data_IF_603422602032
#
_entry.id   IF_603422602032
#
_cell.length_a   1.000
_cell.length_b   1.000
_cell.length_c   1.000
_cell.angle_alpha   90.00
_cell.angle_beta   90.00
_cell.angle_gamma   90.00
#
_symmetry.space_group_name_H-M   'P 1'
#
loop_
_entity.id
_entity.type
_entity.pdbx_description
1 polymer ?
#
# COMPACT_ATOMS: atom_id res chain seq x y z
N UNK A 1 0.55 -11.07 17.07
CA UNK A 1 1.44 -10.70 16.34
C UNK A 1 1.14 -10.32 15.26
N UNK A 2 1.34 -9.09 14.53
CA UNK A 2 0.85 -8.54 13.38
C UNK A 2 1.24 -9.98 11.83
N UNK A 3 0.51 -10.08 10.97
CA UNK A 3 1.11 -10.52 9.76
C UNK A 3 1.89 -9.85 9.00
N UNK A 4 2.98 -9.95 8.53
CA UNK A 4 3.49 -9.10 7.69
C UNK A 4 3.05 -9.49 5.94
N UNK A 5 3.40 -8.30 5.63
CA UNK A 5 2.58 -8.32 4.62
C UNK A 5 3.61 -7.55 3.41
N UNK A 6 3.49 -8.22 1.98
CA UNK A 6 4.21 -7.52 1.08
C UNK A 6 3.72 -7.31 -0.14
N UNK A 7 3.61 -6.48 -0.80
CA UNK A 7 2.68 -5.69 -1.58
C UNK A 7 3.41 -4.53 -2.65
N UNK A 8 3.00 -5.22 -3.88
CA UNK A 8 3.59 -4.99 -5.11
C UNK A 8 3.17 -4.01 -5.97
N UNK A 9 3.22 -2.70 -6.00
CA UNK A 9 2.61 -1.77 -7.00
C UNK A 9 3.64 -1.63 -7.73
N UNK A 10 2.89 -2.09 -9.15
CA UNK A 10 3.55 -1.86 -10.66
C UNK A 10 3.28 -0.54 -11.00
N UNK A 11 2.63 0.76 -10.50
CA UNK A 11 2.63 1.90 -10.83
C UNK A 11 2.17 1.88 -12.33
N UNK A 12 2.27 2.58 -13.32
CA UNK A 12 1.98 2.29 -14.82
C UNK A 12 3.06 1.95 -15.76
N UNK A 13 3.27 0.40 -15.06
CA UNK A 13 4.08 -0.16 -16.55
C UNK A 13 3.30 -1.82 -16.87
N UNK A 14 3.91 -1.89 -17.57
CA UNK A 14 3.28 -3.60 -18.24
C UNK A 14 2.80 -3.27 -19.78
N UNK A 15 3.25 -4.26 -20.09
CA UNK A 15 2.17 -4.77 -21.85
C UNK A 15 1.91 -6.03 -21.39
N UNK A 16 0.55 -6.68 -22.24
CA UNK A 16 0.19 -7.96 -22.19
C UNK A 16 0.98 -8.98 -21.69
N UNK A 17 2.24 -8.75 -22.90
CA UNK A 17 3.25 -9.80 -22.55
C UNK A 17 3.91 -9.39 -21.65
N UNK A 18 4.62 -8.30 -20.71
CA UNK A 18 5.61 -8.75 -20.00
C UNK A 18 4.29 -8.89 -18.08
N UNK A 19 3.19 -8.27 -18.33
CA UNK A 19 2.54 -9.00 -17.09
C UNK A 19 2.26 -10.33 -17.46
N UNK A 20 2.33 -11.06 -18.61
CA UNK A 20 2.15 -12.47 -18.42
C UNK A 20 3.57 -13.35 -18.53
N UNK A 21 4.77 -12.65 -18.47
CA UNK A 21 6.05 -12.93 -17.91
C UNK A 21 5.91 -13.16 -16.64
N UNK A 22 5.73 -11.71 -15.79
CA UNK A 22 5.64 -11.70 -14.42
C UNK A 22 4.58 -12.30 -13.72
N UNK A 23 3.73 -12.58 -14.67
CA UNK A 23 2.52 -13.63 -13.96
C UNK A 23 3.21 -15.07 -13.49
N UNK A 24 3.77 -15.31 -14.87
CA UNK A 24 4.45 -16.72 -14.64
C UNK A 24 5.76 -16.73 -13.75
N UNK A 25 6.66 -16.06 -13.78
CA UNK A 25 7.28 -15.52 -12.76
C UNK A 25 6.85 -16.05 -10.95
N UNK A 26 5.91 -15.10 -10.61
CA UNK A 26 4.90 -15.32 -9.38
C UNK A 26 4.65 -16.26 -9.06
N UNK A 27 4.03 -17.47 -10.19
CA UNK A 27 3.42 -18.94 -9.45
C UNK A 27 4.04 -19.42 -9.39
N UNK A 28 5.95 -19.46 -9.87
CA UNK A 28 6.43 -20.32 -9.19
C UNK A 28 7.27 -19.83 -8.18
N UNK A 29 7.04 -19.04 -7.55
CA UNK A 29 7.50 -18.51 -6.14
C UNK A 29 7.36 -19.12 -5.02
N UNK A 30 7.99 -19.97 -4.21
CA UNK A 30 8.03 -19.92 -2.97
C UNK A 30 7.65 -19.32 -2.00
N UNK A 31 6.63 -18.79 -1.79
CA UNK A 31 6.41 -17.96 -0.67
C UNK A 31 6.35 -18.32 0.73
N UNK A 32 6.56 -17.31 1.50
CA UNK A 32 6.14 -17.96 3.16
C UNK A 32 4.60 -17.97 3.49
N UNK A 33 4.54 -18.94 4.42
CA UNK A 33 3.18 -19.15 4.60
C UNK A 33 2.82 -17.97 5.58
N UNK A 34 3.85 -17.57 6.08
CA UNK A 34 3.81 -16.07 7.36
C UNK A 34 3.33 -14.89 6.80
N UNK A 35 3.62 -14.62 5.35
CA UNK A 35 2.90 -13.71 5.29
C UNK A 35 2.15 -13.58 3.62
N UNK A 36 1.66 -12.22 4.07
CA UNK A 36 0.49 -11.78 3.07
C UNK A 36 0.95 -11.58 1.70
N UNK A 37 0.48 -11.45 0.68
CA UNK A 37 1.64 -11.30 -0.67
C UNK A 37 0.01 -10.50 -1.49
N UNK A 38 0.61 -9.28 -2.07
CA UNK A 38 -0.37 -8.70 -2.74
C UNK A 38 0.43 -7.69 -4.06
N UNK A 39 -0.48 -7.94 -5.17
CA UNK A 39 0.23 -7.34 -6.25
C UNK A 39 -0.99 -6.17 -6.87
N UNK A 40 -0.89 -4.56 -7.27
CA UNK A 40 -1.49 -3.77 -7.39
C UNK A 40 -0.83 -3.42 -9.18
N UNK A 41 -1.29 -4.00 -10.27
CA UNK A 41 -1.27 -4.09 -11.70
C UNK A 41 -2.32 -2.75 -11.90
N UNK A 42 -2.02 -2.03 -13.07
CA UNK A 42 -2.92 -1.18 -13.75
C UNK A 42 -4.15 -2.18 -13.95
N UNK A 43 -5.21 -0.93 -13.89
CA UNK A 43 -6.06 -1.70 -13.94
C UNK A 43 -7.24 -2.17 -15.56
N UNK A 44 -6.16 -1.76 -16.98
CA UNK A 44 -5.95 -2.95 -17.85
C UNK A 44 -5.86 -4.16 -17.63
N UNK A 45 -4.70 -4.62 -16.52
CA UNK A 45 -4.19 -5.99 -16.36
C UNK A 45 -4.66 -6.61 -15.18
N UNK A 46 -5.97 -6.14 -14.37
CA UNK A 46 -6.68 -6.77 -13.26
C UNK A 46 -7.09 -8.11 -13.55
N UNK A 47 -7.61 -8.07 -14.79
CA UNK A 47 -8.55 -9.50 -14.96
C UNK A 47 -7.28 -10.59 -15.22
N UNK A 48 -6.30 -10.05 -16.39
CA UNK A 48 -5.29 -10.98 -16.89
C UNK A 48 -4.55 -11.18 -15.21
N UNK A 49 -4.03 -10.57 -14.36
CA UNK A 49 -3.72 -11.22 -12.99
C UNK A 49 -4.56 -11.53 -12.04
N UNK A 50 -5.43 -11.43 -11.80
CA UNK A 50 -6.55 -12.49 -11.27
C UNK A 50 -6.64 -14.17 -11.74
N UNK A 51 -7.14 -13.77 -13.29
CA UNK A 51 -6.80 -15.00 -13.92
C UNK A 51 -5.67 -16.09 -13.57
N UNK A 52 -5.15 -15.05 -13.86
CA UNK A 52 -3.18 -15.90 -14.01
C UNK A 52 -2.65 -16.54 -12.60
N UNK A 53 -2.96 -15.77 -11.76
CA UNK A 53 -2.80 -16.22 -10.25
C UNK A 53 -3.42 -17.25 -9.25
N UNK A 54 -4.47 -17.06 -10.03
CA UNK A 54 -5.44 -18.19 -9.71
C UNK A 54 -5.22 -19.67 -8.85
N UNK A 55 -5.61 -20.15 -7.87
CA UNK A 55 -4.80 -21.18 -6.91
C UNK A 55 -3.42 -20.52 -6.57
N UNK A 56 -2.86 -19.18 -6.36
CA UNK A 56 -1.87 -19.19 -5.57
C UNK A 56 -2.32 -17.97 -4.10
N UNK A 57 -1.63 -17.94 -3.18
CA UNK A 57 -2.21 -17.19 -2.17
C UNK A 57 -0.79 -15.49 -2.73
N UNK A 58 -1.85 -15.27 -3.60
CA UNK A 58 -1.37 -13.71 -4.04
C UNK A 58 -2.59 -13.13 -3.94
N UNK A 59 -2.97 -11.96 -3.58
CA UNK A 59 -3.96 -11.24 -3.55
C UNK A 59 -4.06 -10.02 -4.61
N UNK A 60 -4.79 -9.46 -5.32
CA UNK A 60 -4.85 -8.39 -6.42
C UNK A 60 -5.56 -7.45 -5.85
N UNK A 61 -4.61 -6.40 -5.56
CA UNK A 61 -5.88 -4.99 -5.45
C UNK A 61 -5.38 -3.97 -6.83
N UNK A 62 -6.30 -2.61 -6.32
CA UNK A 62 -6.47 -1.63 -7.60
C UNK A 62 -5.31 -0.48 -7.18
N UNK A 63 -4.81 -0.05 -7.80
CA UNK A 63 -3.72 1.41 -7.52
C UNK A 63 -5.13 2.26 -7.23
N UNK A 64 -6.29 2.78 -7.45
CA UNK A 64 -7.29 3.79 -7.49
C UNK A 64 -8.40 3.65 -7.31
N UNK A 65 -9.24 4.14 -6.83
CA UNK A 65 -10.63 3.92 -7.43
C UNK A 65 -11.39 5.32 -7.69
N UNK A 66 -12.89 5.21 -7.97
CA UNK A 66 -13.85 6.34 -7.77
C UNK A 66 -14.34 6.64 -6.17
N UNK A 67 -14.52 7.95 -6.16
CA UNK A 67 -14.97 8.53 -4.78
C UNK A 67 -16.58 7.92 -4.63
N UNK A 68 -17.47 7.44 -5.72
CA UNK A 68 -18.73 6.69 -5.70
C UNK A 68 -18.39 5.41 -5.36
N UNK A 69 -18.55 5.03 -4.85
CA UNK A 69 -18.76 3.39 -4.53
C UNK A 69 -19.69 2.71 -5.42
N UNK A 70 -20.74 2.71 -5.92
CA UNK A 70 -21.29 1.99 -7.09
C UNK A 70 -21.02 2.71 -8.65
N UNK A 71 -21.48 2.00 -9.27
CA UNK A 71 -21.34 2.40 -10.86
C UNK A 71 -22.48 3.53 -11.38
N UNK A 72 -21.79 4.84 -12.02
CA UNK A 72 -22.80 5.94 -12.21
C UNK A 72 -21.90 6.66 -13.28
N UNK A 73 -22.43 7.63 -13.86
CA UNK A 73 -22.47 8.69 -14.69
C UNK A 73 -20.61 9.51 -14.54
N UNK A 74 -19.51 8.93 -14.16
CA UNK A 74 -18.61 9.23 -14.15
C UNK A 74 -17.53 8.83 -15.27
N UNK A 75 -17.25 8.95 -16.67
CA UNK A 75 -16.73 8.47 -17.23
C UNK A 75 -14.72 8.43 -16.90
N UNK A 76 -14.56 7.33 -17.41
CA UNK A 76 -13.20 7.02 -17.15
C UNK A 76 -12.61 6.39 -16.17
N UNK A 77 -13.95 6.79 -14.36
CA UNK A 77 -13.70 6.60 -13.67
C UNK A 77 -14.20 4.46 -13.26
N UNK A 78 -13.41 4.30 -12.11
CA UNK A 78 -13.46 3.38 -11.99
C UNK A 78 -14.14 2.86 -10.54
N UNK A 79 -15.06 2.73 -9.92
CA UNK A 79 -16.50 2.40 -9.23
C UNK A 79 -15.29 1.36 -8.15
N UNK A 80 -15.62 1.52 -6.70
CA UNK A 80 -15.03 0.55 -5.74
C UNK A 80 -15.88 -1.07 -6.24
N UNK A 81 -17.11 -0.54 -6.34
CA UNK A 81 -18.21 -2.47 -6.76
C UNK A 81 -17.52 -2.89 -7.87
N UNK A 82 -16.94 -1.90 -9.13
CA UNK A 82 -16.67 -2.75 -9.98
C UNK A 82 -14.65 -3.50 -9.82
N UNK A 83 -13.89 -2.93 -8.58
CA UNK A 83 -13.13 -4.01 -8.62
C UNK A 83 -13.02 -5.00 -7.99
N UNK A 84 -14.48 -5.01 -6.87
CA UNK A 84 -14.74 -6.11 -6.24
C UNK A 84 -14.94 -7.19 -7.28
N UNK A 85 -16.01 -6.87 -8.40
CA UNK A 85 -16.21 -7.79 -9.26
C UNK A 85 -15.41 -8.32 -9.60
N UNK A 86 -14.62 -7.14 -10.38
CA UNK A 86 -13.36 -7.52 -10.98
C UNK A 86 -12.27 -8.86 -10.24
N UNK A 87 -12.89 -8.72 -9.17
CA UNK A 87 -12.04 -9.82 -7.68
C UNK A 87 -10.71 -9.55 -6.95
N UNK A 88 -11.07 -7.90 -6.87
CA UNK A 88 -10.36 -7.25 -6.41
C UNK A 88 -10.33 -7.12 -4.92
N UNK A 89 -9.62 -7.45 -3.90
CA UNK A 89 -9.53 -7.17 -2.24
C UNK A 89 -9.11 -6.11 -1.73
N UNK A 90 -8.14 -5.55 -2.49
CA UNK A 90 -7.60 -4.42 -1.68
C UNK A 90 -7.50 -2.97 -2.99
N UNK A 91 -7.09 -1.81 -2.59
CA UNK A 91 -6.99 -1.00 -3.09
C UNK A 91 -6.41 0.43 -2.57
N UNK A 92 -5.20 1.00 -3.17
CA UNK A 92 -4.08 1.90 -2.94
C UNK A 92 -4.92 3.38 -2.88
N UNK A 93 -5.34 3.88 -1.79
CA UNK A 93 -5.49 5.43 -1.58
C UNK A 93 -4.39 6.84 -1.41
N UNK A 94 -5.05 7.46 -2.09
CA UNK A 94 -3.86 8.37 -2.03
C UNK A 94 -2.26 8.12 -1.94
N UNK A 95 -1.96 7.24 -2.94
CA UNK A 95 -0.46 7.35 -3.00
C UNK A 95 0.35 9.07 -3.36
N UNK A 96 1.22 8.66 -3.12
CA UNK A 96 2.05 10.14 -3.32
C UNK A 96 1.80 10.46 -4.78
N UNK A 97 2.15 9.89 -5.59
CA UNK A 97 2.07 10.26 -7.25
C UNK A 97 0.47 10.72 -7.28
N UNK A 98 -0.40 10.11 -7.04
CA UNK A 98 -1.95 10.98 -6.93
C UNK A 98 -1.97 12.02 -5.90
N UNK A 99 -1.54 11.86 -5.02
CA UNK A 99 -1.29 13.80 -3.86
C UNK A 99 -0.49 14.59 -4.70
N UNK A 100 0.39 14.16 -5.32
CA UNK A 100 1.56 15.37 -5.89
C UNK A 100 2.01 15.74 -7.36
N UNK A 101 0.93 14.80 -8.04
CA UNK A 101 0.95 14.55 -9.57
C UNK A 101 -0.32 14.78 -9.84
N UNK A 102 -1.54 14.25 -9.39
CA UNK A 102 -2.70 14.46 -9.11
C UNK A 102 -3.78 15.52 -9.04
N UNK A 103 -3.08 16.05 -7.80
CA UNK A 103 -3.94 17.00 -6.96
C UNK A 103 -4.55 16.48 -6.12
N UNK A 104 -4.87 14.77 -5.62
CA UNK A 104 -5.61 14.37 -4.93
C UNK A 104 -5.78 15.26 -3.33
N UNK A 105 -6.51 15.55 -3.26
CA UNK A 105 -6.50 16.45 -1.42
C UNK A 105 -7.19 15.32 -0.46
N UNK A 106 -7.04 15.84 0.76
CA UNK A 106 -7.69 14.44 2.04
C UNK A 106 -9.01 14.46 2.15
N UNK A 107 -9.96 15.34 1.69
CA UNK A 107 -11.15 15.13 1.15
C UNK A 107 -11.46 14.60 0.34
N UNK A 108 -10.56 14.00 -1.01
CA UNK A 108 -11.14 12.90 -1.74
C UNK A 108 -10.21 11.86 -1.39
N UNK A 109 -9.73 11.58 -0.35
CA UNK A 109 -8.89 10.72 -0.54
C UNK A 109 -10.25 9.87 0.92
N UNK A 110 -10.12 10.88 1.92
CA UNK A 110 -11.85 10.48 2.71
C UNK A 110 -13.02 9.73 2.12
N UNK A 111 -13.14 10.24 0.79
CA UNK A 111 -14.45 9.85 0.00
C UNK A 111 -13.93 8.47 -0.30
N UNK A 112 -12.75 8.49 -0.73
CA UNK A 112 -12.43 6.98 -1.32
C UNK A 112 -12.13 5.81 -0.46
N UNK A 113 -11.54 5.98 0.31
CA UNK A 113 -11.43 5.26 1.23
C UNK A 113 -12.66 4.65 2.09
N UNK A 114 -13.71 5.65 2.25
CA UNK A 114 -14.96 5.42 2.90
C UNK A 114 -15.50 4.23 1.71
N UNK A 115 -15.46 4.99 0.56
CA UNK A 115 -16.37 4.17 -0.62
C UNK A 115 -15.35 2.40 -0.70
N UNK A 116 -14.02 2.33 -0.41
CA UNK A 116 -13.31 1.53 -0.46
C UNK A 116 -14.29 -0.03 0.54
N UNK A 117 -14.28 0.54 1.59
CA UNK A 117 -14.70 -0.21 2.96
C UNK A 117 -16.37 -0.40 2.06
N UNK A 118 -17.17 0.42 2.30
CA UNK A 118 -18.33 0.53 1.62
C UNK A 118 -18.65 -0.83 0.56
N UNK A 119 -17.61 -1.05 -0.10
CA UNK A 119 -17.67 -2.14 -0.77
C UNK A 119 -16.98 -3.53 -0.34
N UNK A 120 -16.40 -3.56 0.77
CA UNK A 120 -15.66 -4.93 1.07
C UNK A 120 -14.18 -4.46 0.54
N UNK A 121 -13.53 -3.60 0.32
CA UNK A 121 -12.32 -3.86 -0.08
C UNK A 121 -11.66 -3.22 1.12
N UNK A 122 -10.36 -3.81 1.07
CA UNK A 122 -9.46 -3.17 1.79
C UNK A 122 -8.36 -2.02 1.13
N UNK A 123 -9.02 -0.48 2.20
CA UNK A 123 -8.06 0.58 1.46
C UNK A 123 -6.55 0.25 2.16
N UNK A 124 -5.55 0.60 1.50
CA UNK A 124 -3.91 0.95 1.66
C UNK A 124 -4.13 2.28 1.64
N UNK A 125 -4.01 3.28 2.78
CA UNK A 125 -4.13 4.22 3.15
C UNK A 125 -2.14 5.09 2.97
N UNK A 126 -2.29 5.54 1.72
CA UNK A 126 -0.70 5.85 1.68
C UNK A 126 -0.42 7.34 2.17
N UNK A 127 0.49 7.32 2.95
CA UNK A 127 0.60 8.99 3.71
C UNK A 127 2.03 9.30 4.07
N UNK A 128 2.94 10.41 3.61
CA UNK A 128 4.23 10.74 3.71
C UNK A 128 4.45 11.76 3.17
N UNK A 129 5.80 12.37 3.89
CA UNK A 129 6.10 14.01 3.58
C UNK A 129 6.86 14.01 2.36
N UNK A 130 7.28 15.10 2.02
CA UNK A 130 8.07 15.56 0.89
C UNK A 130 9.45 16.03 1.10
N UNK A 131 10.00 15.94 0.38
CA UNK A 131 11.84 16.28 0.71
C UNK A 131 11.84 17.68 1.64
N UNK A 132 11.04 18.63 0.43
CA UNK A 132 10.71 20.00 1.25
C UNK A 132 10.18 20.09 2.57
N UNK A 133 9.12 18.95 3.08
CA UNK A 133 8.74 18.66 4.29
C UNK A 133 9.72 18.40 5.46
N UNK A 134 10.35 17.66 4.93
CA UNK A 134 11.28 16.88 5.83
C UNK A 134 12.21 17.58 6.20
N UNK A 135 13.19 18.57 5.15
CA UNK A 135 14.35 19.35 5.07
C UNK A 135 13.56 20.70 6.41
N UNK A 136 12.72 20.54 6.16
CA UNK A 136 11.86 21.59 7.07
C UNK A 136 11.27 21.40 8.76
N UNK A 137 11.81 19.88 8.87
CA UNK A 137 11.68 18.71 10.29
C UNK A 137 10.08 19.03 10.37
N UNK A 138 9.65 18.76 9.06
CA UNK A 138 7.63 18.52 9.65
C UNK A 138 7.40 16.67 9.16
N UNK A 139 7.96 16.13 8.95
CA UNK A 139 7.74 14.99 8.72
C UNK A 139 6.49 14.34 9.58
N UNK A 140 6.60 14.66 11.02
CA UNK A 140 5.73 13.99 11.38
C UNK A 140 4.38 14.53 11.79
N UNK A 141 4.38 16.23 11.69
CA UNK A 141 3.09 16.94 11.45
C UNK A 141 2.30 17.25 10.15
N UNK A 142 2.91 16.30 9.20
CA UNK A 142 2.31 15.83 7.96
C UNK A 142 1.84 14.70 7.90
N UNK A 143 2.65 13.51 8.47
CA UNK A 143 1.85 12.28 8.71
C UNK A 143 0.60 11.90 9.74
N UNK A 144 0.66 13.00 10.96
CA UNK A 144 -0.25 13.03 11.74
C UNK A 144 -1.85 13.95 11.25
N UNK A 145 -1.19 15.01 10.41
CA UNK A 145 -2.46 15.68 9.89
C UNK A 145 -3.16 14.16 8.54
N UNK A 146 -2.46 13.55 7.86
CA UNK A 146 -2.60 13.35 6.78
C UNK A 146 -3.88 12.06 7.18
N UNK A 147 -3.01 11.05 8.45
CA UNK A 147 -3.86 10.76 9.01
C UNK A 147 -5.05 10.93 9.67
N UNK A 148 -4.91 11.81 10.50
CA UNK A 148 -5.68 12.34 10.88
C UNK A 148 -6.77 13.08 10.71
N UNK A 149 -7.05 13.34 9.45
CA UNK A 149 -7.88 13.74 8.39
C UNK A 149 -8.87 12.36 8.24
N UNK A 150 -8.67 11.47 8.39
CA UNK A 150 -9.40 10.49 8.02
C UNK A 150 -10.26 9.68 9.65
N UNK A 151 -9.36 9.97 10.40
CA UNK A 151 -9.64 9.43 11.72
C UNK A 151 -11.09 10.70 11.97
N UNK A 152 -10.90 11.99 12.12
CA UNK A 152 -11.75 12.89 12.68
C UNK A 152 -13.08 12.39 11.20
N UNK A 153 -13.32 12.24 10.07
CA UNK A 153 -14.14 12.00 9.60
C UNK A 153 -15.22 10.58 9.82
N UNK A 154 -13.86 9.27 9.70
CA UNK A 154 -14.47 8.53 9.62
C UNK A 154 -14.63 7.31 11.24
N UNK A 155 -13.81 8.35 11.85
CA UNK A 155 -13.17 7.39 13.13
C UNK A 155 -11.95 6.16 12.60
N UNK A 156 -11.29 6.38 14.03
CA UNK A 156 -10.41 5.19 14.23
C UNK A 156 -10.60 4.15 13.99
N UNK A 157 -11.96 3.20 14.37
CA UNK A 157 -12.28 2.50 14.02
C UNK A 157 -12.10 1.67 12.47
N UNK A 158 -12.72 2.78 11.62
CA UNK A 158 -12.17 2.87 10.28
C UNK A 158 -11.04 1.84 9.87
N UNK A 159 -10.19 1.80 10.52
CA UNK A 159 -8.72 1.34 10.35
C UNK A 159 -8.20 -0.10 10.99
N UNK A 160 -9.45 -0.46 11.46
CA UNK A 160 -9.61 -2.05 12.21
C UNK A 160 -9.72 -3.20 10.48
N UNK A 161 -10.55 -2.16 9.39
CA UNK A 161 -10.35 -2.83 8.28
C UNK A 161 -9.42 -2.01 6.82
N UNK A 162 -8.24 -1.65 7.59
CA UNK A 162 -7.35 -0.83 6.51
C UNK A 162 -5.80 -1.25 7.04
N UNK A 163 -5.01 -0.77 6.12
CA UNK A 163 -3.40 -0.70 5.83
C UNK A 163 -3.16 0.29 5.77
N UNK A 164 -1.81 0.78 6.50
CA UNK A 164 -1.33 1.95 6.26
C UNK A 164 0.09 2.12 5.63
N UNK A 165 0.53 2.63 4.35
CA UNK A 165 1.72 2.80 3.75
C UNK A 165 2.58 4.15 4.31
N UNK A 166 3.29 4.34 4.63
CA UNK A 166 4.06 5.44 4.87
C UNK A 166 5.25 5.65 3.78
N UNK A 167 4.73 6.53 2.99
CA UNK A 167 5.61 7.10 2.04
C UNK A 167 6.58 7.92 2.08
N UNK A 168 8.06 7.96 2.25
CA UNK A 168 8.89 9.15 2.68
C UNK A 168 9.19 9.50 1.24
N UNK A 169 8.32 10.38 0.26
CA UNK A 169 8.37 10.93 -1.07
C UNK A 169 9.71 10.87 -1.41
N UNK A 170 10.60 11.23 -1.02
CA UNK A 170 12.11 11.81 -1.23
C UNK A 170 12.89 10.68 -1.25
N UNK A 171 12.24 9.31 -0.66
CA UNK A 171 13.04 8.53 -1.05
C UNK A 171 12.22 6.99 -2.16
N UNK A 172 11.32 7.87 -3.37
CA UNK A 172 10.21 6.85 -3.46
C UNK A 172 11.29 7.04 -5.37
N UNK A 173 11.97 6.45 -5.79
CA UNK A 173 12.71 6.85 -7.22
C UNK A 173 13.92 7.56 -7.51
N UNK A 174 14.29 8.32 -6.07
CA UNK A 174 15.14 8.96 -6.02
C UNK A 174 17.06 8.29 -6.07
N UNK A 175 17.05 7.01 -5.79
CA UNK A 175 18.00 6.42 -5.24
C UNK A 175 18.37 6.87 -3.76
N UNK A 176 17.73 7.17 -2.90
CA UNK A 176 17.62 7.63 -1.75
C UNK A 176 17.17 6.28 -0.87
N UNK A 177 17.64 5.98 0.59
CA UNK A 177 17.02 5.51 1.56
C UNK A 177 16.52 6.06 2.79
N UNK A 178 15.42 5.60 3.38
CA UNK A 178 15.44 6.25 4.91
C UNK A 178 16.52 4.90 5.25
N UNK A 179 17.21 5.31 6.59
CA UNK A 179 17.75 4.11 7.11
C UNK A 179 16.53 3.22 8.04
N UNK A 180 16.72 1.86 8.09
CA UNK A 180 15.37 1.58 9.05
C UNK A 180 15.05 1.96 10.62
N UNK A 181 15.87 2.86 11.14
CA UNK A 181 15.71 3.34 12.51
C UNK A 181 15.04 4.88 12.01
N UNK A 182 15.13 5.48 11.04
CA UNK A 182 14.38 7.09 10.31
C UNK A 182 12.94 6.21 9.83
N UNK A 183 12.73 4.77 9.04
CA UNK A 183 11.41 4.51 9.09
C UNK A 183 10.59 4.08 9.93
N UNK A 184 11.37 3.54 11.23
CA UNK A 184 10.77 3.12 12.44
C UNK A 184 10.29 4.05 13.33
N UNK A 185 10.97 5.14 13.35
CA UNK A 185 10.58 6.35 14.03
C UNK A 185 8.94 7.11 13.69
N UNK A 186 8.94 6.89 12.44
CA UNK A 186 7.56 7.33 11.98
C UNK A 186 6.33 6.34 11.53
N UNK A 187 6.73 4.58 11.90
CA UNK A 187 5.89 4.00 12.04
C UNK A 187 5.41 4.06 13.40
N UNK A 188 6.33 4.53 14.23
CA UNK A 188 6.26 4.26 15.92
C UNK A 188 5.06 5.49 15.91
N UNK A 189 5.15 6.56 15.53
CA UNK A 189 4.41 7.62 15.77
C UNK A 189 3.30 7.57 15.16
N UNK A 190 3.11 6.92 13.77
CA UNK A 190 1.76 6.62 13.52
C UNK A 190 1.14 5.35 14.08
N UNK A 191 1.62 4.54 14.66
CA UNK A 191 1.12 3.28 15.86
C UNK A 191 0.54 4.67 16.85
N UNK A 192 1.52 5.33 17.45
CA UNK A 192 1.10 6.24 18.80
C UNK A 192 -0.10 6.77 18.63
N UNK A 193 -0.39 7.32 17.56
CA UNK A 193 -1.46 8.61 16.91
C UNK A 193 -2.85 7.29 16.94
N UNK A 194 -2.56 6.24 15.74
CA UNK A 194 -3.81 5.64 17.13
C UNK A 194 -4.12 4.74 17.86
N UNK A 195 -2.85 4.72 18.79
CA UNK A 195 -3.08 4.24 19.93
C UNK A 195 -3.67 5.24 21.40
N UNK A 196 -3.72 6.55 20.59
CA UNK A 196 -4.30 7.22 21.54
C UNK A 196 -5.58 7.19 21.49
N UNK A 197 -6.30 7.30 20.16
CA UNK A 197 -7.88 7.16 20.20
C UNK A 197 -8.05 5.73 20.44
N UNK A 198 -7.68 4.58 20.35
CA UNK A 198 -7.78 2.94 20.20
C UNK A 198 -6.80 2.07 20.09
N UNK A 199 -6.46 1.32 21.28
CA UNK A 199 -4.99 0.55 21.63
C UNK A 199 -5.04 -0.50 20.52
N UNK A 200 -6.49 -1.32 20.62
CA UNK A 200 -6.51 -2.67 20.02
C UNK A 200 -6.48 -2.44 18.22
N UNK A 201 -7.50 -1.31 17.73
CA UNK A 201 -7.17 -0.72 16.58
C UNK A 201 -5.20 -0.77 15.97
N UNK A 202 -4.51 0.20 17.12
CA UNK A 202 -3.53 0.72 16.64
C UNK A 202 -2.92 -0.97 17.11
N UNK A 203 -2.81 -1.84 17.68
CA UNK A 203 -2.00 -3.15 17.48
C UNK A 203 -2.62 -4.03 16.65
N UNK A 204 -3.36 -3.64 15.53
CA UNK A 204 -4.46 -4.78 14.84
C UNK A 204 -4.05 -4.20 13.19
N UNK A 205 -3.34 -3.01 12.99
CA UNK A 205 -3.08 -2.44 11.74
C UNK A 205 -2.13 -2.17 11.51
N UNK A 206 -2.06 -3.14 10.09
CA UNK A 206 -0.45 -2.67 9.24
C UNK A 206 -0.09 -1.70 8.86
N UNK A 207 1.34 -1.65 8.98
CA UNK A 207 1.95 -0.10 8.79
C UNK A 207 3.14 -0.63 7.59
N UNK A 208 2.79 -0.52 6.93
CA UNK A 208 3.96 -1.33 5.52
C UNK A 208 5.01 0.44 5.63
N UNK A 209 6.07 0.27 4.87
CA UNK A 209 7.10 1.00 4.47
C UNK A 209 7.12 1.03 3.02
N UNK A 210 7.11 2.36 2.42
CA UNK A 210 6.72 2.37 1.23
C UNK A 210 7.76 3.16 0.13
N UNK A 211 8.79 3.01 1.04
CA UNK A 211 10.02 3.84 0.69
C UNK A 211 10.75 2.75 -0.56
N UNK A 212 12.10 3.32 -0.74
CA UNK A 212 13.01 1.81 -1.17
C UNK A 212 13.35 1.34 -0.63
N UNK A 213 13.08 -0.87 -1.49
CA UNK A 213 12.28 -1.80 -0.38
C UNK A 213 13.60 -2.28 -1.41
N UNK A 214 14.34 -2.81 -1.47
CA UNK A 214 15.73 -4.24 -2.02
C UNK A 214 14.94 -5.26 -1.72
N UNK A 215 16.13 -6.73 -2.06
CA UNK A 215 16.37 -8.04 -1.04
C UNK A 215 17.60 -7.40 -0.38
N UNK A 216 18.14 -6.68 -0.57
CA UNK A 216 19.72 -6.31 0.46
C UNK A 216 19.55 -6.00 1.56
N UNK A 217 17.89 -4.87 1.92
CA UNK A 217 17.45 -4.24 2.98
C UNK A 217 16.35 -4.35 3.71
N UNK A 218 15.53 -5.14 3.04
CA UNK A 218 14.72 -5.68 3.31
C UNK A 218 14.19 -6.57 4.94
N UNK A 219 15.57 -7.57 4.79
CA UNK A 219 15.52 -8.24 6.49
C UNK A 219 15.31 -7.28 7.80
N UNK A 220 16.39 -6.19 7.25
CA UNK A 220 16.70 -4.64 8.41
C UNK A 220 15.55 -4.20 8.51
N UNK A 221 14.87 -3.91 7.28
CA UNK A 221 13.66 -2.54 7.35
C UNK A 221 12.31 -3.54 8.05
N UNK A 222 12.23 -4.63 7.58
CA UNK A 222 10.86 -5.55 8.28
C UNK A 222 11.42 -6.13 9.34
N UNK A 223 12.30 -6.55 10.13
CA UNK A 223 12.99 -6.51 11.76
C UNK A 223 12.31 -5.57 12.70
N UNK A 224 12.28 -4.34 12.05
CA UNK A 224 11.64 -3.23 13.33
C UNK A 224 10.50 -3.46 13.66
N UNK A 225 10.28 -2.80 14.90
CA UNK A 225 8.77 -2.94 15.82
C UNK A 225 7.24 -3.11 14.78
N UNK A 226 7.58 -1.70 14.20
CA UNK A 226 6.02 -1.18 13.68
C UNK A 226 6.28 -1.06 12.26
N UNK A 227 7.52 -1.68 11.36
CA UNK A 227 7.44 -2.07 10.35
C UNK A 227 6.74 -3.51 9.95
N UNK A 228 5.52 -3.45 9.55
CA UNK A 228 4.88 -4.51 9.49
C UNK A 228 5.24 -5.36 8.05
N UNK A 229 6.17 -4.88 6.89
CA UNK A 229 6.39 -5.30 5.95
C UNK A 229 6.42 -3.95 4.86
N UNK A 230 6.21 -3.98 3.44
CA UNK A 230 6.20 -2.97 2.75
C UNK A 230 5.14 -3.36 1.09
N UNK A 231 5.40 -1.61 0.48
CA UNK A 231 4.67 -1.35 -0.39
C UNK A 231 5.78 -1.21 -1.33
N UNK A 232 5.84 -2.26 -2.21
CA UNK A 232 7.12 -2.53 -3.02
C UNK A 232 6.88 -1.88 -4.17
N UNK A 233 7.63 -0.92 -4.96
CA UNK A 233 7.65 -0.23 -6.44
C UNK A 233 8.48 -1.22 -7.14
N UNK A 234 9.38 -0.08 -8.08
CA UNK A 234 10.07 -1.15 -8.89
C UNK A 234 10.41 -2.35 -8.94
N UNK A 235 11.07 -2.69 -7.49
CA UNK A 235 11.52 -4.32 -7.53
C UNK A 235 10.28 -5.10 -7.52
N UNK A 236 9.07 -4.94 -7.25
CA UNK A 236 7.73 -5.49 -7.61
C UNK A 236 7.27 -6.41 -9.38
N UNK A 237 8.88 -5.69 -10.09
CA UNK A 237 8.43 -5.80 -11.74
C UNK A 237 9.56 -7.26 -11.49
N UNK A 238 10.33 -7.60 -10.87
CA UNK A 238 10.63 -8.67 -11.26
C UNK A 238 10.27 -9.65 -10.50
N UNK A 239 9.85 -10.79 -10.78
CA UNK A 239 9.39 -11.83 -9.68
C UNK A 239 10.65 -12.53 -8.33
N UNK A 240 11.70 -12.62 -9.12
CA UNK A 240 12.63 -12.82 -8.37
C UNK A 240 13.34 -12.19 -6.76
N UNK A 241 13.34 -10.78 -7.83
CA UNK A 241 13.64 -9.57 -6.15
C UNK A 241 12.54 -9.59 -5.69
N UNK A 242 11.02 -9.90 -6.14
CA UNK A 242 9.88 -9.76 -5.17
C UNK A 242 10.03 -10.69 -4.11
N UNK A 243 10.10 -11.77 -4.72
CA UNK A 243 10.06 -12.97 -4.24
C UNK A 243 11.16 -13.54 -2.79
N UNK A 244 12.26 -12.39 -3.01
CA UNK A 244 13.46 -12.12 -2.31
C UNK A 244 13.27 -11.38 -0.83
N UNK A 245 12.29 -10.38 -1.11
CA UNK A 245 11.89 -9.15 -0.50
C UNK A 245 10.50 -10.13 0.51
N UNK A 246 9.65 -10.91 -0.10
CA UNK A 246 8.83 -12.13 0.42
C UNK A 246 9.23 -12.78 1.38
N UNK A 247 10.29 -13.31 0.84
CA UNK A 247 11.15 -14.26 2.14
C UNK A 247 11.99 -13.56 3.23
N UNK A 248 12.52 -12.55 3.05
CA UNK A 248 12.93 -11.67 4.07
C UNK A 248 12.28 -10.92 5.20
N UNK A 249 10.30 -10.69 5.04
CA UNK A 249 9.34 -10.65 5.83
C UNK A 249 9.14 -11.75 6.10
N UNK A 250 9.14 -12.57 6.12
CA UNK A 250 9.14 -14.09 6.51
C UNK A 250 9.96 -14.85 7.73
N UNK A 251 11.10 -14.18 8.03
CA UNK A 251 12.29 -14.32 8.92
C UNK A 251 12.24 -13.75 10.46
#
# INVERSE_FOLDING_TARGET
MRRPMVAGNWKMHGTRASVAELINGLRHLALPSGVDVAVFPPCLYINQVIDGLKGKSISVGAQNSAVESMQGALTGEIAPSQLVDAGCSLVLVGHSERRQIMGEQDKTLIRKFAAAQACGLTPVLCIGETLAQREAGKTLEVVERQLGSIIEELGVGAFAKAIIAYEPVWAIGTGLTASPQQAQDVHAAIRAQLAAENSEVARGVRLLYGGSVKAANAVELFGMPDIDGGLIGGASLNADEFGAICRAAGN
#
